data_IF_084985467871
#
_entry.id   IF_084985467871
#
_cell.length_a   1.000
_cell.length_b   1.000
_cell.length_c   1.000
_cell.angle_alpha   90.00
_cell.angle_beta   90.00
_cell.angle_gamma   90.00
#
_symmetry.space_group_name_H-M   'P 1'
#
loop_
_entity.id
_entity.type
_entity.pdbx_description
1 polymer ?
#
# COMPACT_ATOMS: atom_id res chain seq x y z
N UNK A 1 -12.60 14.57 -2.07
CA UNK A 1 -11.62 13.89 -1.25
C UNK A 1 -10.31 13.62 -1.69
N UNK A 2 -9.13 14.47 -1.03
CA UNK A 2 -7.83 14.29 -1.67
C UNK A 2 -7.61 13.06 -1.58
N UNK A 3 -6.88 12.25 -2.59
CA UNK A 3 -6.49 10.90 -2.78
C UNK A 3 -5.00 10.91 -1.92
N UNK A 4 -4.69 10.62 -0.92
CA UNK A 4 -3.29 10.85 -0.75
C UNK A 4 -1.78 10.25 -1.63
N UNK A 5 -0.94 11.04 -1.53
CA UNK A 5 0.08 10.80 -2.80
C UNK A 5 -0.21 11.00 -4.24
N UNK A 6 -1.55 11.85 -4.33
CA UNK A 6 -1.93 12.42 -5.83
C UNK A 6 -1.75 13.81 -5.66
N UNK A 7 -0.59 14.12 -6.81
CA UNK A 7 0.19 16.07 -7.12
C UNK A 7 -1.67 16.77 -7.23
N UNK A 8 -2.20 17.82 -7.04
CA UNK A 8 -2.77 18.66 -7.24
C UNK A 8 -2.61 20.38 -7.62
N UNK A 9 -3.50 20.67 -7.93
CA UNK A 9 -3.59 22.40 -8.10
C UNK A 9 -2.99 22.88 -6.93
N UNK A 10 -2.94 22.38 -5.69
CA UNK A 10 -2.95 23.09 -4.60
C UNK A 10 -1.58 23.59 -4.50
N UNK A 11 -0.45 22.44 -5.02
CA UNK A 11 0.90 23.04 -5.14
C UNK A 11 1.36 24.40 -5.98
N UNK A 12 0.40 24.55 -6.35
CA UNK A 12 0.20 26.26 -7.34
C UNK A 12 0.04 27.52 -6.31
N UNK A 13 -0.82 27.00 -5.14
CA UNK A 13 -1.47 27.84 -4.52
C UNK A 13 0.06 28.88 -4.54
N UNK A 14 -0.50 30.65 -4.84
CA UNK A 14 0.66 31.55 -4.71
C UNK A 14 0.66 32.16 -6.03
N UNK A 15 0.44 30.63 -7.36
CA UNK A 15 1.02 31.38 -8.71
C UNK A 15 -0.14 30.91 -9.57
N UNK A 16 -1.32 31.20 -9.19
CA UNK A 16 -2.34 31.01 -10.01
C UNK A 16 -2.67 31.81 -11.03
N UNK A 17 -2.27 32.66 -11.00
CA UNK A 17 -2.18 33.25 -12.75
C UNK A 17 -1.53 32.51 -13.80
N UNK A 18 -0.40 31.60 -12.89
CA UNK A 18 0.61 30.37 -14.39
C UNK A 18 -1.15 29.64 -15.11
N UNK A 19 -2.22 28.96 -13.95
CA UNK A 19 -2.70 27.44 -13.90
C UNK A 19 -4.18 28.42 -14.72
N UNK A 20 -4.49 29.71 -13.84
CA UNK A 20 -5.78 29.96 -14.52
C UNK A 20 -5.93 30.14 -16.03
N UNK A 21 -5.87 30.55 -16.94
CA UNK A 21 -5.70 30.79 -18.46
C UNK A 21 -6.14 29.31 -19.08
N UNK A 22 -5.20 28.48 -18.05
CA UNK A 22 -4.63 26.92 -19.21
C UNK A 22 -6.24 26.57 -19.10
N UNK A 23 -6.56 25.74 -20.26
CA UNK A 23 -7.17 24.90 -20.20
C UNK A 23 -7.45 23.46 -19.98
N UNK A 24 -5.99 22.79 -20.23
CA UNK A 24 -5.57 21.82 -19.28
C UNK A 24 -4.29 21.81 -18.72
N UNK A 25 -3.89 21.35 -17.49
CA UNK A 25 -2.84 21.69 -16.63
C UNK A 25 -2.57 20.12 -16.42
N UNK A 26 -0.99 19.97 -16.77
CA UNK A 26 -0.46 18.40 -16.59
C UNK A 26 0.56 18.05 -15.83
N UNK A 27 0.90 17.46 -14.74
CA UNK A 27 1.43 17.29 -13.30
C UNK A 27 2.50 16.04 -13.62
N UNK A 28 3.38 16.36 -13.24
CA UNK A 28 4.96 15.07 -13.37
C UNK A 28 5.14 15.01 -11.72
N UNK A 29 4.67 13.84 -11.13
CA UNK A 29 5.07 13.89 -10.00
C UNK A 29 6.39 12.35 -9.90
N UNK A 30 6.97 12.08 -8.81
CA UNK A 30 7.57 10.62 -8.83
C UNK A 30 7.16 9.65 -7.00
N UNK A 31 6.00 9.34 -7.43
CA UNK A 31 5.23 8.86 -5.89
C UNK A 31 5.83 7.48 -5.65
N UNK A 32 6.79 6.87 -6.15
CA UNK A 32 7.88 6.08 -5.66
C UNK A 32 9.25 6.23 -5.73
N UNK A 33 9.71 6.74 -4.67
CA UNK A 33 10.62 7.17 -4.61
C UNK A 33 12.41 5.95 -5.37
N UNK A 34 11.63 4.58 -5.14
CA UNK A 34 12.79 3.18 -4.85
C UNK A 34 13.15 3.21 -6.43
N UNK A 35 11.88 3.78 -7.60
CA UNK A 35 12.13 3.97 -8.92
C UNK A 35 11.83 5.90 -9.57
N UNK A 36 13.12 5.96 -9.65
CA UNK A 36 13.57 7.64 -9.15
C UNK A 36 13.45 7.80 -11.31
N UNK A 37 13.63 6.81 -11.88
CA UNK A 37 13.47 7.23 -13.25
C UNK A 37 11.54 7.06 -13.73
N UNK A 38 10.83 6.39 -13.42
CA UNK A 38 9.70 6.34 -13.46
C UNK A 38 8.50 7.10 -12.87
N UNK A 39 8.27 8.12 -13.62
CA UNK A 39 7.25 9.21 -13.45
C UNK A 39 6.14 8.79 -13.71
N UNK A 40 5.07 9.29 -12.98
CA UNK A 40 3.55 9.69 -13.32
C UNK A 40 3.22 11.29 -13.95
N UNK A 41 2.91 11.18 -15.02
CA UNK A 41 1.96 12.06 -15.76
C UNK A 41 0.50 12.46 -15.55
N UNK A 42 0.38 13.18 -14.75
CA UNK A 42 -1.25 13.43 -14.01
C UNK A 42 -1.89 14.60 -14.99
N UNK A 43 -3.39 14.84 -14.92
CA UNK A 43 -4.19 15.69 -15.29
C UNK A 43 -4.73 16.44 -13.51
N UNK A 44 -3.97 17.78 -13.48
CA UNK A 44 -4.45 18.28 -12.49
C UNK A 44 -5.18 19.07 -12.66
N UNK A 45 -5.58 19.87 -14.33
CA UNK A 45 -7.14 20.60 -14.78
C UNK A 45 -7.12 19.99 -16.08
N UNK A 46 -8.75 20.16 -16.24
CA UNK A 46 -9.20 19.74 -17.58
C UNK A 46 -10.31 20.14 -17.70
N UNK A 47 -10.37 21.10 -18.69
CA UNK A 47 -12.27 21.68 -18.99
C UNK A 47 -12.41 21.21 -20.43
N UNK A 48 -11.82 20.68 -20.59
CA UNK A 48 -12.19 19.55 -21.79
C UNK A 48 -12.65 18.82 -22.12
N UNK A 49 -12.68 17.61 -21.10
CA UNK A 49 -12.87 16.29 -21.03
C UNK A 49 -12.91 15.88 -19.26
N UNK A 50 -13.31 14.50 -18.99
CA UNK A 50 -13.38 14.41 -17.80
C UNK A 50 -11.12 13.31 -17.67
N UNK A 51 -11.12 13.41 -16.27
CA UNK A 51 -9.79 13.51 -15.75
C UNK A 51 -9.66 11.92 -16.32
N UNK A 52 -8.73 11.30 -16.97
CA UNK A 52 -8.35 10.05 -17.32
C UNK A 52 -7.27 9.48 -16.61
N UNK A 53 -7.33 8.10 -16.19
CA UNK A 53 -6.04 7.59 -15.46
C UNK A 53 -4.64 8.32 -15.56
N UNK A 54 -4.03 8.78 -14.49
CA UNK A 54 -2.42 8.76 -14.94
C UNK A 54 -1.66 8.02 -15.52
N UNK A 55 -0.80 8.09 -16.36
CA UNK A 55 0.09 7.59 -17.35
C UNK A 55 1.66 7.47 -16.41
N UNK A 56 2.36 6.42 -17.05
CA UNK A 56 3.90 6.45 -16.44
C UNK A 56 4.58 6.99 -17.24
N UNK A 57 5.83 7.32 -17.28
CA UNK A 57 6.55 8.18 -17.58
C UNK A 57 7.90 7.79 -17.70
N UNK A 58 8.66 6.86 -18.36
CA UNK A 58 10.10 7.20 -18.54
C UNK A 58 11.08 8.07 -19.18
N UNK A 59 11.34 8.74 -18.94
CA UNK A 59 12.39 9.69 -20.05
C UNK A 59 13.89 9.38 -19.79
N UNK A 60 14.27 8.74 -21.14
CA UNK A 60 15.90 8.16 -21.08
C UNK A 60 16.42 9.36 -22.73
N UNK A 61 18.08 8.75 -22.57
CA UNK A 61 18.44 9.53 -23.29
C UNK A 61 18.24 8.97 -24.79
N UNK A 62 17.51 8.34 -25.20
CA UNK A 62 16.78 7.18 -26.48
C UNK A 62 15.45 8.11 -26.67
N UNK A 63 14.73 8.58 -25.62
CA UNK A 63 13.48 9.32 -25.98
C UNK A 63 12.52 9.16 -24.52
N UNK A 64 11.20 8.97 -24.98
CA UNK A 64 10.08 9.08 -23.75
C UNK A 64 9.40 7.60 -23.81
N UNK A 65 9.37 6.77 -22.86
CA UNK A 65 8.91 5.71 -23.28
C UNK A 65 7.25 5.66 -22.10
N UNK A 66 6.21 5.36 -22.82
CA UNK A 66 4.83 5.03 -21.62
C UNK A 66 4.44 4.11 -20.98
N UNK A 67 4.53 3.85 -19.97
CA UNK A 67 4.43 2.49 -18.55
C UNK A 67 2.97 2.86 -18.03
N UNK A 68 2.65 1.76 -17.05
CA UNK A 68 1.90 2.06 -16.18
C UNK A 68 2.48 2.69 -15.57
N UNK A 69 1.48 3.95 -14.68
CA UNK A 69 1.66 4.59 -13.13
C UNK A 69 2.06 4.10 -12.68
N UNK A 70 2.99 4.88 -11.85
CA UNK A 70 3.81 4.55 -10.48
C UNK A 70 2.66 4.70 -9.29
N UNK A 71 2.73 3.70 -8.82
CA UNK A 71 1.63 4.33 -7.18
C UNK A 71 2.74 4.42 -6.36
N UNK A 72 2.25 5.55 -5.15
CA UNK A 72 3.04 5.57 -4.15
C UNK A 72 3.12 4.00 -3.34
N UNK A 73 4.38 3.61 -2.90
CA UNK A 73 4.77 2.85 -2.36
C UNK A 73 3.83 2.30 -1.36
N UNK A 74 3.15 1.85 -1.56
CA UNK A 74 1.83 1.10 -0.03
C UNK A 74 2.63 1.00 1.25
N UNK A 75 2.78 2.59 2.01
CA UNK A 75 3.10 2.14 3.47
C UNK A 75 2.05 0.53 3.79
N UNK A 76 2.79 -0.79 3.52
CA UNK A 76 1.97 -1.73 4.10
C UNK A 76 1.26 -1.61 5.04
N UNK A 77 -0.03 -1.74 4.90
CA UNK A 77 -0.88 -1.11 6.07
C UNK A 77 -0.35 -2.61 7.38
N UNK A 78 -0.35 -1.73 8.56
CA UNK A 78 0.33 -2.09 9.74
C UNK A 78 -0.44 -3.79 9.64
N UNK A 79 -1.21 -3.72 9.06
CA UNK A 79 -1.75 -4.95 8.56
C UNK A 79 -1.05 -6.08 8.01
N UNK A 80 -0.84 -5.50 6.59
CA UNK A 80 -0.02 -6.58 5.92
C UNK A 80 1.50 -6.59 6.11
N UNK A 81 1.94 -5.74 7.11
CA UNK A 81 3.38 -6.23 7.74
C UNK A 81 3.13 -7.23 9.06
N UNK A 82 1.66 -7.20 9.83
CA UNK A 82 1.35 -8.13 11.02
C UNK A 82 0.66 -9.11 9.95
N UNK A 83 0.20 -9.45 9.11
CA UNK A 83 0.05 -10.93 7.80
C UNK A 83 1.67 -11.52 7.38
N UNK A 84 2.21 -10.98 6.84
CA UNK A 84 3.73 -11.51 6.71
C UNK A 84 3.96 -12.06 7.76
N UNK A 85 4.58 -11.31 9.03
CA UNK A 85 4.90 -12.13 10.17
C UNK A 85 3.95 -13.18 10.60
N UNK A 86 2.99 -13.58 10.45
CA UNK A 86 1.90 -14.00 11.00
C UNK A 86 1.98 -15.26 9.97
N UNK A 87 2.04 -15.31 9.02
CA UNK A 87 2.77 -16.15 8.18
C UNK A 87 4.01 -17.20 8.15
N UNK A 88 5.00 -16.07 8.74
CA UNK A 88 6.60 -16.69 8.97
C UNK A 88 6.41 -17.34 10.21
N UNK A 89 5.95 -16.87 11.18
CA UNK A 89 5.41 -17.07 12.36
C UNK A 89 4.89 -18.80 12.56
N UNK A 90 3.61 -18.98 12.07
CA UNK A 90 3.07 -20.15 11.43
C UNK A 90 3.34 -21.09 10.51
N UNK A 91 4.23 -20.53 9.40
CA UNK A 91 5.05 -21.29 8.61
C UNK A 91 5.68 -22.78 9.43
N UNK A 92 5.75 -23.05 10.44
CA UNK A 92 6.23 -24.35 10.99
C UNK A 92 5.16 -25.13 11.90
N UNK A 93 4.33 -24.89 11.12
CA UNK A 93 3.02 -25.43 12.33
C UNK A 93 2.33 -24.56 13.11
N UNK A 94 1.05 -25.42 14.03
CA UNK A 94 0.48 -24.64 14.95
C UNK A 94 0.97 -23.85 16.26
N UNK A 95 0.83 -22.54 16.66
CA UNK A 95 1.25 -22.23 17.87
C UNK A 95 0.51 -21.45 18.61
N UNK A 96 0.69 -21.72 19.67
CA UNK A 96 0.02 -20.97 20.96
C UNK A 96 -0.37 -19.81 20.81
N UNK A 97 -1.71 -19.32 20.99
CA UNK A 97 -2.15 -18.00 21.01
C UNK A 97 -1.21 -16.75 21.68
N UNK A 98 -1.13 -17.24 22.98
CA UNK A 98 -0.38 -16.63 23.87
C UNK A 98 1.04 -16.10 23.65
N UNK A 99 1.78 -17.28 22.80
CA UNK A 99 2.71 -16.92 22.33
C UNK A 99 3.25 -16.06 20.87
N UNK A 100 2.24 -16.25 19.96
CA UNK A 100 1.72 -15.43 19.08
C UNK A 100 1.15 -14.21 19.49
N UNK A 101 0.43 -13.71 20.32
CA UNK A 101 0.35 -12.50 20.90
C UNK A 101 1.89 -11.35 21.26
N UNK A 102 2.49 -13.04 22.10
CA UNK A 102 4.02 -12.30 22.73
C UNK A 102 4.93 -11.98 21.48
N UNK A 103 5.15 -12.52 20.82
CA UNK A 103 6.07 -12.35 19.41
C UNK A 103 5.41 -11.34 18.30
N UNK A 104 4.34 -11.11 18.31
CA UNK A 104 3.41 -10.08 17.20
C UNK A 104 3.61 -8.10 17.77
N UNK A 105 3.20 -8.51 19.47
CA UNK A 105 3.71 -7.38 20.49
C UNK A 105 5.15 -6.88 20.28
N UNK A 106 6.27 -7.95 20.31
CA UNK A 106 7.04 -7.79 19.99
C UNK A 106 8.28 -7.08 18.88
N UNK A 107 7.51 -7.76 18.15
CA UNK A 107 7.51 -6.92 16.32
C UNK A 107 7.01 -5.78 16.43
N UNK A 108 6.07 -5.11 17.34
CA UNK A 108 5.75 -4.02 17.16
C UNK A 108 4.21 -3.48 16.94
N UNK A 109 3.81 -4.74 16.14
CA UNK A 109 2.23 -4.88 16.64
C UNK A 109 1.08 -4.59 17.67
N UNK A 110 0.34 -4.08 17.41
CA UNK A 110 -1.01 -4.24 18.81
C UNK A 110 -1.36 -5.38 18.33
N UNK A 111 -2.75 -5.78 19.66
CA UNK A 111 -3.40 -6.79 19.73
C UNK A 111 -4.53 -6.77 18.80
N UNK A 112 -5.13 -5.45 18.73
CA UNK A 112 -6.17 -5.04 17.36
C UNK A 112 -5.50 -5.32 15.89
N UNK A 113 -3.88 -5.11 15.40
CA UNK A 113 -3.84 -5.17 14.56
C UNK A 113 -3.95 -6.84 14.13
N UNK A 114 -2.91 -7.11 15.10
CA UNK A 114 -3.35 -9.01 15.21
C UNK A 114 -4.00 -9.62 14.40
N UNK A 115 -5.14 -9.25 15.58
CA UNK A 115 -6.35 -9.70 15.50
C UNK A 115 -7.23 -9.75 13.95
N UNK A 116 -6.48 -8.06 13.54
CA UNK A 116 -7.47 -7.92 12.06
C UNK A 116 -6.36 -8.81 11.54
N UNK A 117 -5.56 -9.19 11.03
CA UNK A 117 -4.31 -9.52 10.10
C UNK A 117 -4.99 -11.00 10.49
N UNK A 118 -5.34 -12.06 11.47
CA UNK A 118 -5.77 -13.03 11.65
C UNK A 118 -6.94 -12.99 11.09
N UNK A 119 -7.89 -12.61 11.24
CA UNK A 119 -8.96 -12.24 10.30
C UNK A 119 -9.04 -12.62 8.89
N UNK A 120 -7.76 -11.54 8.24
CA UNK A 120 -7.78 -11.24 6.74
C UNK A 120 -7.09 -12.51 6.11
N UNK A 121 -6.19 -13.70 7.11
CA UNK A 121 -5.70 -14.74 6.88
C UNK A 121 -5.95 -15.96 6.77
N UNK A 122 -7.33 -15.55 7.33
CA UNK A 122 -8.32 -16.92 7.96
C UNK A 122 -7.13 -17.90 8.90
N UNK A 123 -6.50 -17.30 9.75
CA UNK A 123 -6.08 -17.93 10.50
C UNK A 123 -6.94 -18.40 11.21
N UNK A 124 -6.84 -19.63 11.58
CA UNK A 124 -7.97 -21.14 12.11
C UNK A 124 -7.36 -21.03 13.46
N UNK A 125 -8.44 -20.97 14.66
CA UNK A 125 -8.28 -21.10 16.08
C UNK A 125 -8.40 -22.15 16.03
N UNK A 126 -7.82 -23.04 17.19
CA UNK A 126 -8.31 -24.85 17.70
C UNK A 126 -7.87 -24.25 18.96
N UNK A 127 -8.78 -25.44 20.34
CA UNK A 127 -8.84 -25.14 21.50
C UNK A 127 -7.93 -26.72 21.06
N UNK A 128 -6.73 -26.99 22.22
CA UNK A 128 -6.31 -28.61 22.73
C UNK A 128 -5.48 -28.21 23.89
N UNK A 129 -5.85 -29.06 24.89
CA UNK A 129 -5.68 -29.53 25.99
C UNK A 129 -5.69 -28.26 26.80
N UNK A 130 -6.96 -27.21 27.06
CA UNK A 130 -7.33 -25.92 27.28
C UNK A 130 -6.35 -24.47 26.88
N UNK A 131 -5.72 -25.06 25.65
CA UNK A 131 -5.46 -23.66 24.79
C UNK A 131 -5.70 -23.53 23.61
N UNK A 132 -5.47 -22.12 23.68
CA UNK A 132 -5.69 -21.98 21.64
C UNK A 132 -4.52 -21.99 21.20
N UNK A 133 -4.82 -22.60 19.91
CA UNK A 133 -3.61 -22.80 18.72
C UNK A 133 -3.84 -21.84 17.53
N UNK A 134 -2.75 -21.32 17.01
CA UNK A 134 -2.86 -20.51 15.46
C UNK A 134 -2.74 -21.21 14.51
N UNK A 135 -3.07 -21.08 13.57
CA UNK A 135 -2.57 -22.12 12.40
C UNK A 135 -3.23 -21.62 10.93
N UNK A 136 -2.14 -21.52 9.88
CA UNK A 136 -2.82 -21.33 8.49
C UNK A 136 -3.16 -22.56 7.98
N UNK A 137 -4.44 -22.49 7.31
CA UNK A 137 -5.70 -22.62 6.38
C UNK A 137 -5.31 -24.20 6.21
N UNK A 138 -4.14 -24.26 5.74
CA UNK A 138 -3.64 -25.77 4.78
C UNK A 138 -3.18 -26.17 5.69
N UNK A 139 -2.29 -26.12 7.50
CA UNK A 139 -1.98 -26.54 8.36
C UNK A 139 -2.72 -27.09 9.46
N UNK A 140 -4.02 -26.57 9.20
CA UNK A 140 -4.90 -26.49 10.60
C UNK A 140 -5.04 -28.43 11.31
N UNK A 141 -5.00 -29.25 9.66
CA UNK A 141 -5.56 -30.94 9.81
C UNK A 141 -4.27 -31.49 10.08
N UNK A 142 -3.15 -31.49 10.26
CA UNK A 142 -1.83 -31.74 10.54
C UNK A 142 -1.95 -31.82 12.32
#
# INVERSE_FOLDING_TARGET
MERPGVVTLDRLRGSSAIVQPARVVLALDSPNRSDPNLRRLSQVKNNLAKYPNPIGLEITDTGIFFKAAPEPPSLKKEIDRAQDFLIELLEKGPVSSTQVLKATKSAGFSKKTSDRAKKQLGVISKRKNDQWYWSLPERSQQ
#
